data_IF_366059797111
#
_entry.id   IF_366059797111
#
_cell.length_a   1.000
_cell.length_b   1.000
_cell.length_c   1.000
_cell.angle_alpha   90.00
_cell.angle_beta   90.00
_cell.angle_gamma   90.00
#
_symmetry.space_group_name_H-M   'P 1'
#
loop_
_entity.id
_entity.type
_entity.pdbx_description
1 polymer ?
#
# COMPACT_ATOMS: atom_id res chain seq x y z
N UNK A 1 -32.11 -14.32 0.83
CA UNK A 1 -31.55 -13.38 1.50
C UNK A 1 -32.54 -13.28 2.39
N UNK A 2 -31.97 -13.70 3.85
CA UNK A 2 -33.10 -13.70 5.25
C UNK A 2 -33.15 -12.45 5.29
N UNK A 3 -34.47 -12.04 5.54
CA UNK A 3 -35.14 -10.53 6.16
C UNK A 3 -34.95 -10.28 7.43
N UNK A 4 -35.40 -9.02 7.49
CA UNK A 4 -35.57 -8.86 9.33
C UNK A 4 -36.46 -9.45 9.92
N UNK A 5 -35.53 -9.84 11.43
CA UNK A 5 -37.12 -10.50 12.31
C UNK A 5 -37.45 -9.60 12.67
N UNK A 6 -38.69 -9.52 12.93
CA UNK A 6 -39.68 -8.39 13.61
C UNK A 6 -39.07 -7.86 15.00
N UNK A 7 -38.71 -9.15 15.83
CA UNK A 7 -38.06 -8.93 17.68
C UNK A 7 -36.36 -8.46 17.15
N UNK A 8 -36.03 -7.52 16.03
CA UNK A 8 -34.49 -7.10 16.00
C UNK A 8 -34.45 -6.02 16.89
N UNK A 9 -33.97 -5.68 17.84
CA UNK A 9 -33.73 -4.18 18.27
C UNK A 9 -33.87 -3.38 17.31
N UNK A 10 -32.86 -3.35 16.21
CA UNK A 10 -32.86 -2.63 15.37
C UNK A 10 -33.67 -2.90 13.85
N UNK A 11 -35.17 -3.27 13.97
CA UNK A 11 -36.07 -3.31 13.06
C UNK A 11 -35.95 -2.06 12.54
N UNK A 12 -36.42 -2.47 10.99
CA UNK A 12 -36.25 -0.95 10.22
C UNK A 12 -34.63 -0.42 9.97
N UNK A 13 -34.24 -0.32 10.94
CA UNK A 13 -32.71 -0.11 10.61
C UNK A 13 -31.91 -0.96 10.31
N UNK A 14 -31.95 -2.31 10.23
CA UNK A 14 -31.12 -3.07 9.51
C UNK A 14 -31.19 -3.29 8.32
N UNK A 15 -31.99 -2.00 7.35
CA UNK A 15 -32.54 -2.09 5.78
C UNK A 15 -31.56 -1.00 5.84
N UNK A 16 -31.27 0.10 6.61
CA UNK A 16 -30.96 1.52 6.60
C UNK A 16 -29.44 1.27 6.97
N UNK A 17 -28.51 0.90 5.53
CA UNK A 17 -27.65 1.34 4.76
C UNK A 17 -26.43 1.40 5.49
N UNK A 18 -25.80 -0.11 5.31
CA UNK A 18 -24.08 -0.29 5.68
C UNK A 18 -23.60 1.32 5.25
N UNK A 19 -23.59 2.45 4.53
CA UNK A 19 -22.90 3.34 4.33
C UNK A 19 -22.98 3.91 6.01
N UNK A 20 -24.48 4.10 6.09
CA UNK A 20 -24.22 4.94 7.62
C UNK A 20 -23.62 4.76 9.12
N UNK A 21 -24.03 2.53 9.02
CA UNK A 21 -22.87 2.40 9.93
C UNK A 21 -21.76 2.80 9.75
N UNK A 22 -20.77 2.50 8.53
CA UNK A 22 -19.41 2.68 8.09
C UNK A 22 -19.12 4.10 8.79
N UNK A 23 -20.25 5.45 8.40
CA UNK A 23 -19.86 6.78 8.29
C UNK A 23 -19.49 6.66 10.45
N UNK A 24 -20.45 5.73 10.98
CA UNK A 24 -20.75 6.29 12.46
C UNK A 24 -19.13 5.89 12.37
N UNK A 25 -18.82 4.58 12.54
CA UNK A 25 -17.55 3.99 12.87
C UNK A 25 -16.20 5.19 12.50
N UNK A 26 -16.39 5.76 11.05
CA UNK A 26 -15.22 6.58 10.73
C UNK A 26 -15.38 7.69 11.58
N UNK A 27 -16.10 8.06 12.06
CA UNK A 27 -16.41 9.37 13.11
C UNK A 27 -15.69 8.64 14.43
N UNK A 28 -15.89 8.10 14.95
CA UNK A 28 -15.38 7.45 15.93
C UNK A 28 -13.92 7.07 15.92
N UNK A 29 -13.33 6.30 14.99
CA UNK A 29 -12.05 6.05 14.68
C UNK A 29 -11.08 7.91 14.46
N UNK A 30 -11.86 8.41 13.68
CA UNK A 30 -11.40 10.28 13.89
C UNK A 30 -11.31 10.77 14.85
N UNK A 31 -12.39 10.82 15.99
CA UNK A 31 -12.27 11.02 17.29
C UNK A 31 -11.40 10.80 17.77
N UNK A 32 -11.61 9.40 18.39
CA UNK A 32 -10.81 8.08 19.29
C UNK A 32 -8.53 8.33 18.63
N UNK A 33 -8.59 8.49 17.29
CA UNK A 33 -7.53 8.64 16.46
C UNK A 33 -6.91 9.81 17.09
N UNK A 34 -7.27 11.29 17.05
CA UNK A 34 -7.39 12.42 17.55
C UNK A 34 -6.67 12.75 18.90
N UNK A 35 -7.52 12.35 19.58
CA UNK A 35 -7.37 11.74 21.27
C UNK A 35 -6.20 11.34 21.44
N UNK A 36 -6.17 10.34 20.95
CA UNK A 36 -5.04 8.73 21.76
C UNK A 36 -3.75 9.12 20.76
N UNK A 37 -4.11 9.42 19.53
CA UNK A 37 -2.48 9.12 18.78
C UNK A 37 -1.82 10.67 18.70
N UNK A 38 -2.54 11.50 18.20
CA UNK A 38 -2.73 13.18 17.98
C UNK A 38 -2.60 13.74 19.61
N UNK A 39 -3.51 13.18 20.60
CA UNK A 39 -3.47 14.17 21.92
C UNK A 39 -2.42 13.99 22.56
N UNK A 40 -2.21 12.28 23.01
CA UNK A 40 -1.53 11.19 24.04
C UNK A 40 -0.33 11.19 23.18
N UNK A 41 -0.14 10.80 22.26
CA UNK A 41 1.15 10.00 21.60
C UNK A 41 1.03 9.05 21.29
N UNK A 42 -0.05 8.24 21.31
CA UNK A 42 -0.26 6.75 21.19
C UNK A 42 0.52 6.57 20.28
N UNK A 43 0.82 5.15 19.91
CA UNK A 43 1.61 4.35 18.97
C UNK A 43 0.23 4.38 17.77
N UNK A 44 0.59 4.12 16.56
CA UNK A 44 -0.81 3.84 15.62
C UNK A 44 -1.09 2.60 15.64
N UNK A 45 0.00 2.05 15.62
CA UNK A 45 -0.29 0.48 15.92
C UNK A 45 -0.94 0.23 16.90
N UNK A 46 -1.16 0.64 17.92
CA UNK A 46 -1.59 0.42 19.44
C UNK A 46 -3.28 0.73 18.89
N UNK A 47 -3.25 1.92 18.61
CA UNK A 47 -4.66 2.49 18.07
C UNK A 47 -4.87 1.56 17.53
N UNK A 48 -5.38 0.82 16.22
CA UNK A 48 -5.19 0.71 15.26
C UNK A 48 -6.02 -1.10 16.02
N UNK A 49 -4.73 -1.66 16.96
CA UNK A 49 -5.02 -2.68 17.47
C UNK A 49 -6.46 -2.67 18.59
N UNK A 50 -6.52 -1.58 19.02
CA UNK A 50 -7.12 -1.34 20.26
C UNK A 50 -8.76 -1.12 19.46
N UNK A 51 -9.15 -0.36 18.26
CA UNK A 51 -9.88 0.18 17.58
C UNK A 51 -10.91 -1.21 17.33
N UNK A 52 -9.31 -1.79 16.41
CA UNK A 52 -10.11 -3.05 15.96
C UNK A 52 -11.16 -3.97 16.89
N UNK A 53 -9.94 -4.36 17.91
CA UNK A 53 -10.97 -5.04 18.88
C UNK A 53 -12.00 -4.66 19.37
N UNK A 54 -12.40 -3.21 19.83
CA UNK A 54 -13.07 -2.68 20.44
C UNK A 54 -14.57 -3.36 19.65
N UNK A 55 -14.09 -2.98 17.97
CA UNK A 55 -15.07 -3.00 17.07
C UNK A 55 -15.66 -4.51 16.55
N UNK A 56 -14.94 -5.71 17.06
CA UNK A 56 -15.44 -7.19 16.78
C UNK A 56 -16.35 -7.73 16.96
N UNK A 57 -17.37 -7.33 17.28
CA UNK A 57 -18.75 -7.81 18.24
C UNK A 57 -19.84 -6.97 17.73
N UNK A 58 -20.77 -7.04 17.48
CA UNK A 58 -22.16 -6.21 17.49
C UNK A 58 -23.49 -6.51 18.13
N UNK A 59 -24.28 -6.01 18.27
CA UNK A 59 -25.73 -6.35 19.08
C UNK A 59 -26.63 -6.67 18.07
N UNK A 60 -26.25 -6.55 16.90
CA UNK A 60 -27.14 -7.46 15.86
C UNK A 60 -27.32 -8.54 15.98
N UNK A 61 -29.11 -8.57 16.22
CA UNK A 61 -29.47 -9.93 15.76
C UNK A 61 -29.62 -10.41 14.87
N UNK A 62 -29.80 -9.64 13.70
CA UNK A 62 -30.40 -10.26 12.35
C UNK A 62 -28.89 -10.38 11.62
N UNK A 63 -29.08 -11.60 10.55
CA UNK A 63 -28.25 -11.99 9.50
C UNK A 63 -27.85 -10.46 8.80
N UNK A 64 -28.78 -9.90 8.13
CA UNK A 64 -28.56 -8.51 7.58
C UNK A 64 -27.72 -7.50 8.34
N UNK A 65 -27.91 -7.06 9.80
CA UNK A 65 -27.19 -6.59 10.65
C UNK A 65 -25.72 -7.26 10.69
N UNK A 66 -25.14 -8.31 10.84
CA UNK A 66 -24.47 -9.12 11.48
C UNK A 66 -23.43 -9.00 10.28
N UNK A 67 -23.94 -8.51 8.88
CA UNK A 67 -23.14 -8.89 7.41
C UNK A 67 -22.87 -7.31 7.23
N UNK A 68 -23.54 -6.16 8.03
CA UNK A 68 -23.31 -4.98 7.31
C UNK A 68 -22.23 -4.21 8.44
N UNK A 69 -22.31 -4.93 9.38
CA UNK A 69 -21.06 -4.70 10.37
C UNK A 69 -19.83 -5.27 10.03
N UNK A 70 -20.06 -6.43 9.73
CA UNK A 70 -18.53 -7.18 9.33
C UNK A 70 -18.06 -6.21 8.10
N UNK A 71 -18.77 -5.57 6.68
CA UNK A 71 -18.41 -5.42 5.74
C UNK A 71 -17.94 -3.92 6.13
N UNK A 72 -18.35 -3.12 7.08
CA UNK A 72 -18.06 -2.04 7.82
C UNK A 72 -16.68 -2.09 8.44
N UNK A 73 -16.94 -3.25 9.22
CA UNK A 73 -15.28 -3.22 10.08
C UNK A 73 -14.80 -3.78 8.67
N UNK A 74 -14.77 -4.60 8.00
CA UNK A 74 -13.54 -5.23 6.89
C UNK A 74 -12.91 -3.59 6.25
N UNK A 75 -13.87 -2.75 6.03
CA UNK A 75 -13.24 -1.65 5.59
C UNK A 75 -12.32 -0.55 5.99
N UNK A 76 -12.96 -0.76 7.87
CA UNK A 76 -11.96 0.23 8.46
C UNK A 76 -10.57 -0.79 9.09
N UNK A 77 -10.91 -1.77 8.56
CA UNK A 77 -9.30 -2.87 8.85
C UNK A 77 -8.49 -2.28 7.70
N UNK A 78 -9.40 -2.48 6.35
CA UNK A 78 -8.31 -1.96 5.51
C UNK A 78 -7.66 -0.56 5.41
N UNK A 79 -8.15 0.08 6.00
CA UNK A 79 -7.86 1.54 5.97
C UNK A 79 -6.58 1.78 7.06
N UNK A 80 -7.02 0.78 8.07
CA UNK A 80 -6.31 1.11 9.00
C UNK A 80 -4.85 0.61 9.28
N UNK A 81 -5.10 -0.94 8.56
CA UNK A 81 -3.78 -1.97 7.91
C UNK A 81 -3.34 -1.71 6.71
N UNK A 82 -3.98 -1.98 5.76
CA UNK A 82 -3.35 -1.58 4.67
C UNK A 82 -3.14 -0.01 4.04
N UNK A 83 -3.65 1.12 4.56
CA UNK A 83 -3.59 2.24 4.12
C UNK A 83 -3.48 3.06 4.90
N UNK A 84 -2.20 2.69 6.63
CA UNK A 84 -2.07 3.72 7.22
C UNK A 84 -1.67 5.40 6.90
N UNK A 85 -1.64 5.47 5.92
CA UNK A 85 -1.50 6.59 4.82
C UNK A 85 -2.07 7.66 4.85
N UNK A 86 -3.87 7.40 4.30
CA UNK A 86 -4.59 7.19 4.08
C UNK A 86 -4.99 7.98 5.55
N UNK A 87 -4.95 6.73 6.61
CA UNK A 87 -5.73 7.09 8.18
C UNK A 87 -5.26 8.25 8.36
N UNK A 88 -3.60 8.47 8.70
CA UNK A 88 -3.31 9.43 9.25
C UNK A 88 -3.49 11.36 8.26
N UNK A 89 -3.66 10.58 6.65
CA UNK A 89 -4.13 12.17 6.60
C UNK A 89 -5.36 12.57 6.68
N UNK A 90 -6.43 11.38 6.49
CA UNK A 90 -8.04 11.93 6.71
C UNK A 90 -8.51 11.84 8.48
N UNK A 91 -7.53 10.88 9.28
CA UNK A 91 -8.06 10.74 10.48
C UNK A 91 -7.49 11.83 11.71
N UNK A 92 -6.14 12.44 10.84
CA UNK A 92 -5.17 13.48 11.98
C UNK A 92 -6.27 14.86 11.41
N UNK A 93 -7.05 14.87 10.56
CA UNK A 93 -7.59 15.83 9.70
C UNK A 93 -8.34 17.10 11.12
N UNK A 94 -8.51 17.83 11.21
CA UNK A 94 -9.75 18.98 12.30
C UNK A 94 -10.93 18.26 12.14
N UNK A 95 -11.46 18.01 11.21
CA UNK A 95 -12.58 17.72 10.69
C UNK A 95 -12.69 16.46 9.86
N UNK A 96 -13.75 15.45 9.85
CA UNK A 96 -13.85 14.35 8.82
C UNK A 96 -15.06 14.67 8.64
N UNK A 97 -15.32 15.28 6.85
CA UNK A 97 -16.59 15.43 6.55
C UNK A 97 -17.22 13.91 5.62
N UNK A 98 -18.59 14.19 5.66
CA UNK A 98 -19.52 13.17 4.32
C UNK A 98 -18.11 13.14 3.10
N UNK A 99 -17.73 14.29 2.70
CA UNK A 99 -17.38 14.55 1.74
C UNK A 99 -15.85 13.94 1.75
N UNK A 100 -14.75 14.02 2.52
CA UNK A 100 -13.63 13.79 2.65
C UNK A 100 -14.12 12.29 2.88
N UNK A 101 -14.65 11.73 3.88
CA UNK A 101 -15.42 10.03 3.99
C UNK A 101 -15.07 9.54 2.61
N UNK A 102 -15.95 10.36 2.01
CA UNK A 102 -16.52 9.57 0.66
C UNK A 102 -14.98 9.65 -0.33
N UNK A 103 -14.25 10.46 -0.34
CA UNK A 103 -13.46 10.98 -1.27
C UNK A 103 -12.32 10.08 -0.77
N UNK A 104 -11.96 9.67 0.65
CA UNK A 104 -11.08 8.49 1.29
C UNK A 104 -11.51 6.90 0.77
N UNK A 105 -12.78 6.50 0.60
CA UNK A 105 -13.32 5.31 0.18
C UNK A 105 -12.96 5.62 -1.14
N UNK A 106 -13.24 6.37 -2.56
CA UNK A 106 -12.88 6.16 -3.53
C UNK A 106 -11.47 5.57 -3.51
N UNK A 107 -10.56 6.56 -3.20
CA UNK A 107 -8.92 6.02 -2.69
C UNK A 107 -9.04 4.64 -2.28
N UNK A 108 -9.64 4.08 -1.04
CA UNK A 108 -9.38 2.77 -0.58
C UNK A 108 -9.95 1.96 -1.48
N UNK A 109 -10.70 2.10 -2.39
CA UNK A 109 -11.83 0.95 -2.86
C UNK A 109 -11.40 0.84 -4.10
N UNK A 110 -10.59 2.00 -4.75
CA UNK A 110 -9.75 1.96 -6.38
C UNK A 110 -8.55 1.87 -6.55
N UNK A 111 -7.86 2.29 -5.29
CA UNK A 111 -6.37 2.83 -5.34
C UNK A 111 -5.88 4.24 -5.90
N UNK A 112 -6.69 4.51 -6.00
CA UNK A 112 -6.36 6.11 -6.56
C UNK A 112 -6.11 6.96 -5.83
N UNK A 113 -5.43 7.76 -5.38
CA UNK A 113 -4.73 8.43 -4.46
C UNK A 113 -4.90 9.93 -4.44
N UNK A 114 -6.18 10.34 -3.72
CA UNK A 114 -6.52 11.98 -3.11
C UNK A 114 -5.70 12.92 -1.79
N UNK A 115 -4.64 13.09 -1.64
CA UNK A 115 -4.04 14.71 -2.00
C UNK A 115 -3.40 15.10 -1.74
N UNK A 116 -2.56 16.17 -2.12
CA UNK A 116 -2.14 17.33 -2.41
C UNK A 116 -0.73 17.53 -0.96
N UNK A 117 0.29 16.45 -1.05
CA UNK A 117 1.27 17.12 -0.98
C UNK A 117 2.18 15.79 -1.90
N UNK A 118 2.37 16.43 -2.94
CA UNK A 118 3.91 15.87 -3.74
C UNK A 118 3.83 17.00 -5.05
N UNK A 119 5.12 17.38 -5.24
CA UNK A 119 5.62 18.23 -6.39
C UNK A 119 5.33 17.70 -7.44
N UNK A 120 4.84 18.57 -8.51
CA UNK A 120 4.06 18.12 -9.97
C UNK A 120 3.13 17.47 -10.11
N UNK A 121 2.01 17.93 -10.71
CA UNK A 121 0.70 17.63 -11.10
C UNK A 121 0.98 15.97 -11.81
N UNK A 122 -0.17 15.35 -11.80
CA UNK A 122 -0.25 14.25 -12.36
C UNK A 122 0.78 13.08 -12.40
N UNK A 123 1.81 13.20 -11.87
CA UNK A 123 2.77 12.00 -12.08
C UNK A 123 2.38 10.84 -11.41
N UNK A 124 2.70 9.44 -12.20
CA UNK A 124 1.88 8.54 -11.98
C UNK A 124 3.09 7.50 -10.65
N UNK A 125 2.21 6.98 -9.78
CA UNK A 125 2.81 6.43 -8.78
C UNK A 125 3.25 5.03 -9.02
N UNK A 126 3.47 4.21 -7.80
CA UNK A 126 3.58 2.75 -7.82
C UNK A 126 2.13 2.63 -7.05
N UNK A 127 1.63 1.46 -7.39
CA UNK A 127 0.83 0.76 -6.30
C UNK A 127 1.53 -0.19 -6.25
N UNK A 128 2.10 -0.47 -4.80
CA UNK A 128 3.25 -1.25 -4.14
C UNK A 128 2.57 -2.10 -3.16
N UNK A 129 1.97 -3.41 -2.87
CA UNK A 129 1.72 -4.22 -2.13
C UNK A 129 3.01 -4.95 -0.88
N UNK A 130 4.30 -4.23 -1.10
CA UNK A 130 4.84 -4.30 -0.45
C UNK A 130 4.66 -4.61 1.47
N UNK A 131 4.98 -5.34 2.14
CA UNK A 131 5.10 -5.12 3.41
C UNK A 131 6.55 -4.52 4.01
N UNK A 132 6.89 -4.17 5.44
CA UNK A 132 7.84 -3.69 5.81
C UNK A 132 8.73 -5.31 5.92
N UNK A 133 7.87 -6.28 5.82
CA UNK A 133 8.74 -7.36 6.32
C UNK A 133 9.94 -7.60 5.20
N UNK A 134 9.17 -7.35 3.94
CA UNK A 134 9.71 -7.67 2.33
C UNK A 134 10.50 -6.54 2.39
N UNK A 135 10.77 -5.52 2.08
CA UNK A 135 11.39 -4.60 1.83
C UNK A 135 13.10 -4.39 2.29
N UNK A 136 13.09 -5.23 3.32
CA UNK A 136 14.63 -5.67 3.95
C UNK A 136 15.37 -6.91 3.02
N UNK A 137 14.58 -7.53 2.52
CA UNK A 137 15.05 -8.74 2.19
C UNK A 137 15.37 -8.29 0.70
N UNK A 138 14.61 -7.70 0.22
CA UNK A 138 14.37 -7.13 -1.27
C UNK A 138 15.61 -5.71 -1.47
N UNK A 139 15.65 -4.96 -0.38
CA UNK A 139 17.08 -4.13 -0.87
C UNK A 139 18.60 -4.96 -0.46
N UNK A 140 18.58 -6.11 0.15
CA UNK A 140 19.39 -7.14 0.31
C UNK A 140 19.62 -7.51 -0.90
N UNK A 141 18.89 -8.04 -1.33
CA UNK A 141 18.89 -8.67 -3.00
C UNK A 141 19.38 -7.18 -3.84
N UNK A 142 18.70 -5.81 -3.80
CA UNK A 142 19.39 -5.53 -4.78
C UNK A 142 20.65 -4.65 -4.76
N UNK A 143 21.38 -4.78 -3.57
CA UNK A 143 22.45 -4.26 -3.24
C UNK A 143 23.02 -5.86 -3.57
N UNK A 144 23.33 -7.34 -3.53
CA UNK A 144 23.91 -7.88 -3.38
C UNK A 144 24.28 -8.14 -4.89
N UNK A 145 23.10 -7.39 -5.48
CA UNK A 145 22.99 -8.04 -7.28
C UNK A 145 23.47 -6.54 -8.02
N UNK A 146 23.64 -5.51 -7.03
CA UNK A 146 24.29 -4.19 -7.63
C UNK A 146 23.33 -3.63 -9.02
N UNK A 147 22.07 -3.40 -8.08
CA UNK A 147 20.58 -3.03 -8.76
C UNK A 147 21.18 -1.10 -8.95
N UNK A 148 21.79 -0.61 -7.41
CA UNK A 148 21.91 0.68 -7.04
C UNK A 148 23.71 0.83 -7.26
N UNK A 149 24.00 1.91 -7.36
CA UNK A 149 25.15 2.35 -6.98
C UNK A 149 25.46 2.78 -5.84
N UNK A 150 25.83 1.96 -4.80
CA UNK A 150 26.60 2.46 -3.36
C UNK A 150 25.34 1.63 -2.42
N UNK A 151 24.58 0.74 -2.86
CA UNK A 151 23.73 0.09 -2.47
C UNK A 151 22.27 0.73 -1.98
N UNK A 152 21.22 0.13 -1.72
CA UNK A 152 19.92 1.33 -1.45
C UNK A 152 19.38 0.14 0.39
N UNK A 153 19.14 0.66 1.03
CA UNK A 153 18.56 1.04 2.25
C UNK A 153 17.35 0.00 2.13
N UNK A 154 16.59 -0.23 3.47
CA UNK A 154 14.56 -0.69 3.14
C UNK A 154 14.17 0.59 3.30
N UNK A 155 13.90 1.39 3.70
CA UNK A 155 13.89 2.78 3.74
C UNK A 155 13.42 3.74 2.62
N UNK A 156 15.09 3.82 2.04
CA UNK A 156 15.03 4.36 0.39
C UNK A 156 14.45 3.23 -0.25
N UNK A 157 14.47 2.17 -0.31
CA UNK A 157 13.13 1.13 -1.47
C UNK A 157 11.87 1.11 -0.74
N UNK A 158 11.39 1.38 0.30
CA UNK A 158 9.96 2.31 0.52
C UNK A 158 9.97 3.47 -0.08
N UNK A 159 10.38 4.27 0.33
CA UNK A 159 10.77 5.74 -0.43
C UNK A 159 10.54 5.81 -2.22
N UNK A 160 11.34 5.17 -2.21
CA UNK A 160 11.40 4.72 -3.63
C UNK A 160 10.10 4.74 -4.77
N UNK A 161 9.38 3.53 -4.20
CA UNK A 161 8.26 2.67 -4.34
C UNK A 161 7.44 3.73 -4.18
N UNK A 162 7.18 4.65 -2.78
CA UNK A 162 6.78 5.62 -2.41
C UNK A 162 6.37 6.95 -3.07
N UNK A 163 7.10 6.89 -4.78
CA UNK A 163 7.65 8.17 -4.94
C UNK A 163 8.13 9.35 -3.98
N UNK A 164 9.12 9.36 -2.90
CA UNK A 164 9.24 10.13 -1.92
C UNK A 164 10.27 10.31 -1.97
N UNK A 165 11.23 9.88 -2.75
CA UNK A 165 12.36 10.48 -2.52
C UNK A 165 13.22 11.82 -3.17
N UNK A 166 14.32 11.90 -1.59
CA UNK A 166 14.44 13.37 -2.08
C UNK A 166 15.06 13.61 -3.42
N UNK A 167 16.30 13.10 -3.43
CA UNK A 167 16.98 12.75 -4.58
C UNK A 167 16.88 11.30 -5.47
N UNK A 168 17.17 11.19 -7.10
CA UNK A 168 17.04 10.00 -7.65
C UNK A 168 18.43 9.08 -7.28
N UNK A 169 18.04 7.89 -6.89
CA UNK A 169 18.99 7.22 -6.89
C UNK A 169 19.47 6.83 -8.29
N UNK A 170 20.69 6.20 -8.23
CA UNK A 170 21.70 5.95 -9.28
C UNK A 170 21.74 4.50 -9.64
N UNK A 171 21.66 4.60 -10.94
CA UNK A 171 21.63 2.95 -11.19
C UNK A 171 23.36 2.48 -11.32
N UNK A 172 23.42 1.40 -10.46
CA UNK A 172 24.61 0.74 -11.02
C UNK A 172 24.98 -0.62 -12.38
N UNK A 173 24.00 -0.84 -12.87
CA UNK A 173 23.74 -1.23 -14.05
C UNK A 173 21.98 -1.75 -14.49
N UNK A 174 21.87 -0.43 -15.62
CA UNK A 174 20.36 -0.28 -15.76
C UNK A 174 19.65 -1.56 -16.40
N UNK A 175 20.70 -2.57 -16.48
CA UNK A 175 19.65 -4.25 -17.03
C UNK A 175 19.09 -4.72 -16.20
N UNK A 176 20.34 -4.72 -14.89
CA UNK A 176 19.69 -5.51 -13.78
C UNK A 176 18.79 -4.57 -12.77
N UNK A 177 18.77 -3.29 -12.69
CA UNK A 177 17.74 -1.86 -12.65
C UNK A 177 16.53 -2.99 -13.22
N UNK A 178 16.03 -2.67 -14.54
CA UNK A 178 14.99 -2.90 -15.12
C UNK A 178 14.50 -4.42 -15.16
N UNK A 179 15.72 -5.42 -14.49
CA UNK A 179 15.15 -7.02 -14.17
C UNK A 179 14.43 -7.47 -12.71
N UNK A 180 14.87 -6.02 -12.14
CA UNK A 180 14.83 -6.07 -10.61
C UNK A 180 13.16 -5.82 -10.72
N UNK A 181 13.06 -4.50 -11.45
CA UNK A 181 11.29 -3.86 -11.29
C UNK A 181 10.74 -5.02 -11.90
N UNK A 182 10.94 -5.30 -12.87
CA UNK A 182 9.96 -6.53 -13.99
C UNK A 182 9.74 -7.48 -12.85
N UNK A 183 11.00 -8.31 -11.76
CA UNK A 183 10.89 -8.95 -11.24
C UNK A 183 9.45 -9.16 -9.98
N UNK A 184 9.63 -7.61 -9.61
CA UNK A 184 8.64 -7.70 -8.68
C UNK A 184 7.39 -7.13 -9.17
N UNK A 185 7.15 -6.75 -10.57
CA UNK A 185 5.75 -6.66 -11.36
C UNK A 185 5.62 -8.53 -11.51
N UNK A 186 5.89 -8.63 -11.90
CA UNK A 186 6.00 -10.55 -11.80
C UNK A 186 5.59 -10.82 -11.26
N UNK A 187 6.25 -11.00 -9.86
CA UNK A 187 5.04 -11.17 -8.54
C UNK A 187 4.63 -10.66 -7.65
N UNK A 188 3.81 -9.90 -8.60
CA UNK A 188 2.87 -9.05 -8.02
C UNK A 188 2.52 -8.15 -7.06
N UNK A 189 4.49 -7.66 -6.67
CA UNK A 189 4.65 -6.74 -5.51
C UNK A 189 4.32 -5.40 -6.05
N UNK A 190 4.32 -4.72 -7.16
CA UNK A 190 4.10 -3.35 -7.85
C UNK A 190 2.95 -4.04 -8.78
N UNK A 191 2.94 -2.49 -9.37
CA UNK A 191 2.48 -2.61 -10.96
C UNK A 191 3.06 -3.10 -11.63
N UNK A 192 2.69 -3.29 -12.85
CA UNK A 192 3.35 -3.53 -14.06
C UNK A 192 3.61 -2.47 -14.95
N UNK A 193 2.88 -1.54 -14.81
CA UNK A 193 3.87 0.18 -15.51
C UNK A 193 4.83 1.09 -14.62
N UNK A 194 5.55 -0.04 -13.99
CA UNK A 194 6.91 0.73 -13.07
C UNK A 194 7.95 1.36 -13.87
N UNK A 195 7.99 0.75 -15.21
CA UNK A 195 8.90 1.90 -16.42
C UNK A 195 7.95 3.22 -16.27
N UNK A 196 6.59 3.44 -16.55
CA UNK A 196 6.00 4.68 -16.95
C UNK A 196 6.47 5.66 -15.53
N UNK A 197 6.19 5.05 -13.75
CA UNK A 197 6.35 5.19 -12.59
C UNK A 197 7.93 5.57 -12.54
N UNK A 198 8.64 5.09 -12.86
CA UNK A 198 9.98 5.79 -12.67
C UNK A 198 10.59 6.97 -13.46
N UNK A 199 10.22 6.71 -15.01
CA UNK A 199 10.86 8.00 -15.52
C UNK A 199 9.91 9.00 -15.40
N UNK A 200 8.66 9.24 -15.06
CA UNK A 200 7.82 10.09 -15.10
C UNK A 200 7.92 10.91 -13.75
N UNK A 201 8.21 10.46 -12.60
CA UNK A 201 9.10 10.89 -11.42
C UNK A 201 10.92 10.82 -11.40
N UNK A 202 11.39 10.54 -12.17
CA UNK A 202 12.68 10.87 -12.47
C UNK A 202 13.44 9.92 -11.07
N UNK A 203 13.10 8.68 -10.80
CA UNK A 203 13.33 8.26 -9.29
C UNK A 203 14.73 7.52 -9.51
N UNK A 204 15.34 7.31 -10.53
CA UNK A 204 16.34 6.78 -11.10
C UNK A 204 17.47 7.65 -12.16
N UNK A 205 18.53 7.55 -12.31
CA UNK A 205 19.48 8.27 -12.83
C UNK A 205 20.37 6.85 -13.74
N UNK A 206 21.07 7.49 -14.50
CA UNK A 206 21.59 5.78 -15.61
C UNK A 206 22.74 5.28 -15.23
N UNK A 207 23.15 4.30 -15.20
CA UNK A 207 24.53 4.01 -14.57
C UNK A 207 25.71 4.69 -15.52
N UNK A 208 25.45 4.88 -16.81
CA UNK A 208 26.36 5.94 -17.27
C UNK A 208 26.43 7.26 -18.00
N UNK A 209 25.20 7.84 -16.64
CA UNK A 209 25.25 9.20 -17.23
C UNK A 209 24.18 9.76 -15.79
N UNK A 210 24.17 10.89 -15.28
CA UNK A 210 23.43 11.41 -14.14
C UNK A 210 22.30 11.53 -15.11
N UNK A 211 21.93 11.60 -15.95
CA UNK A 211 20.42 11.56 -16.92
C UNK A 211 19.66 10.72 -15.90
N UNK A 212 18.25 11.23 -16.01
CA UNK A 212 16.91 10.30 -15.31
C UNK A 212 16.94 9.53 -16.20
N UNK A 213 16.69 7.88 -16.35
CA UNK A 213 16.29 6.96 -17.31
C UNK A 213 14.74 7.15 -17.38
N UNK A 214 14.41 7.42 -18.76
CA UNK A 214 13.49 7.10 -19.72
C UNK A 214 12.60 5.67 -19.82
N UNK A 215 11.75 5.75 -20.31
CA UNK A 215 10.72 4.31 -20.06
C UNK A 215 11.27 3.59 -21.59
N UNK A 216 11.66 4.75 -22.46
CA UNK A 216 12.31 3.60 -23.46
C UNK A 216 13.71 2.97 -23.63
N UNK A 217 14.34 3.86 -22.19
CA UNK A 217 16.19 3.23 -21.81
C UNK A 217 15.61 1.88 -20.92
N UNK A 218 14.30 1.94 -20.13
CA UNK A 218 14.18 0.69 -18.89
C UNK A 218 13.90 -0.37 -19.84
N UNK A 219 12.97 0.27 -21.05
CA UNK A 219 12.54 -1.16 -22.01
C UNK A 219 13.54 -1.57 -22.59
N UNK A 220 14.30 -0.60 -23.12
CA UNK A 220 15.37 -1.63 -23.94
C UNK A 220 16.98 -2.38 -23.24
N UNK A 221 16.79 -1.93 -21.96
CA UNK A 221 17.74 -2.88 -20.51
C UNK A 221 16.75 -3.83 -20.69
N UNK A 222 15.81 -3.99 -20.16
CA UNK A 222 14.89 -5.31 -19.89
C UNK A 222 15.19 -5.96 -21.18
N UNK A 223 14.95 -5.69 -22.62
CA UNK A 223 14.74 -5.94 -23.94
C UNK A 223 16.09 -6.89 -23.99
N UNK A 224 17.55 -6.00 -23.48
CA UNK A 224 18.88 -6.49 -23.65
C UNK A 224 19.12 -7.62 -22.16
N UNK A 225 18.47 -7.12 -21.48
CA UNK A 225 18.74 -8.37 -20.10
C UNK A 225 18.01 -9.79 -20.86
N UNK A 226 16.94 -10.03 -21.51
CA UNK A 226 16.50 -11.11 -21.90
C UNK A 226 17.70 -12.00 -22.70
N UNK A 227 18.31 -11.34 -23.71
CA UNK A 227 18.95 -11.89 -24.80
C UNK A 227 20.36 -12.30 -23.85
N UNK A 228 20.83 -12.24 -23.17
CA UNK A 228 22.04 -12.50 -22.44
C UNK A 228 21.90 -13.35 -20.70
N UNK A 229 22.52 -14.53 -20.88
CA UNK A 229 22.01 -15.40 -19.46
C UNK A 229 23.46 -14.64 -18.52
N UNK A 230 23.02 -13.51 -17.95
CA UNK A 230 23.55 -13.80 -16.57
C UNK A 230 23.04 -14.06 -14.78
N UNK A 231 23.77 -14.59 -14.30
CA UNK A 231 23.76 -14.95 -12.86
C UNK A 231 23.52 -14.34 -12.47
N UNK A 232 23.30 -13.10 -12.47
CA UNK A 232 22.97 -11.79 -11.40
C UNK A 232 21.27 -11.82 -11.85
N UNK A 233 20.94 -12.11 -13.30
CA UNK A 233 19.88 -12.01 -13.46
C UNK A 233 18.66 -12.79 -13.07
N UNK A 234 19.52 -13.74 -13.31
CA UNK A 234 18.95 -15.22 -12.21
C UNK A 234 18.78 -15.14 -10.80
N UNK A 235 19.82 -15.09 -10.02
CA UNK A 235 19.57 -14.38 -9.03
C UNK A 235 18.80 -13.12 -8.14
N UNK A 236 18.28 -12.02 -9.63
CA UNK A 236 17.45 -11.05 -9.26
C UNK A 236 16.32 -12.09 -8.94
N UNK A 237 15.81 -12.42 -9.92
CA UNK A 237 14.60 -13.10 -9.78
C UNK A 237 14.34 -14.25 -9.13
N UNK A 238 14.94 -14.51 -8.96
CA UNK A 238 15.03 -16.27 -7.41
C UNK A 238 14.78 -15.46 -6.46
N UNK A 239 15.41 -14.18 -5.99
CA UNK A 239 15.69 -13.82 -4.79
C UNK A 239 14.05 -13.11 -5.14
N UNK A 240 14.14 -12.55 -5.65
CA UNK A 240 12.41 -11.93 -5.83
C UNK A 240 11.40 -12.80 -5.49
N UNK A 241 11.19 -13.81 -5.78
CA UNK A 241 10.03 -14.38 -6.13
C UNK A 241 10.01 -15.53 -4.57
N UNK A 242 11.43 -15.49 -4.20
CA UNK A 242 11.50 -16.27 -2.67
C UNK A 242 10.67 -15.26 -1.98
N UNK A 243 11.07 -13.91 -1.64
CA UNK A 243 10.67 -12.69 -1.06
C UNK A 243 8.63 -12.55 -1.21
N UNK A 244 8.38 -12.90 -2.40
CA UNK A 244 6.79 -13.18 -2.96
C UNK A 244 5.97 -14.33 -2.64
N UNK A 245 6.56 -15.32 -2.29
CA UNK A 245 6.10 -17.08 -1.78
C UNK A 245 6.77 -17.00 -0.37
N UNK A 246 7.57 -16.29 0.24
CA UNK A 246 7.61 -16.46 1.65
C UNK A 246 5.89 -15.73 2.54
N UNK A 247 5.88 -14.87 1.81
CA UNK A 247 4.54 -13.89 2.08
C UNK A 247 3.45 -14.84 2.14
N UNK A 248 3.40 -15.21 1.42
CA UNK A 248 1.82 -16.00 1.29
C UNK A 248 1.53 -16.92 2.21
N UNK A 249 2.65 -17.65 2.33
CA UNK A 249 2.48 -18.94 3.12
C UNK A 249 2.24 -18.47 4.60
N UNK A 250 2.81 -18.03 5.66
CA UNK A 250 2.90 -16.68 6.96
C UNK A 250 1.48 -16.38 6.79
N UNK A 251 0.14 -15.94 5.88
CA UNK A 251 -1.20 -15.88 5.59
C UNK A 251 -1.81 -17.11 5.49
N UNK A 252 -0.94 -17.71 5.21
CA UNK A 252 -1.46 -19.49 5.25
C UNK A 252 -1.66 -20.15 6.70
N UNK A 253 -0.35 -19.95 7.29
CA UNK A 253 -0.35 -20.39 8.75
C UNK A 253 -1.02 -19.80 9.99
N UNK A 254 -1.83 -19.06 9.47
CA UNK A 254 -2.60 -18.08 10.74
C UNK A 254 -4.29 -18.55 10.53
N UNK A 255 -4.78 -19.37 9.69
CA UNK A 255 -6.06 -20.09 9.77
C UNK A 255 -6.13 -21.28 10.59
#
# INVERSE_FOLDING_TARGET
>A
MGGCNEDCPLHGRCSDDASALLLRMLDEAHSTYRNEVTGKGKLYSRFTADFLNGHRYTDALCAAGKNAHNKALGIITALLETRPDLAEEYLASPGLSHADAAKMLDILNTGRCCTKKAHGKNKPRFISRLTPKQTVPLAEIADKTGVFEGGITAEELSALLDCRLAKPLKSANNRRLAVFFDALADARLIERDWQKVLAANGSVTSSASDRTLSRSALSSALAEAKTGMSAAVAAIRKGVRKVAETAENDHTATN
#
